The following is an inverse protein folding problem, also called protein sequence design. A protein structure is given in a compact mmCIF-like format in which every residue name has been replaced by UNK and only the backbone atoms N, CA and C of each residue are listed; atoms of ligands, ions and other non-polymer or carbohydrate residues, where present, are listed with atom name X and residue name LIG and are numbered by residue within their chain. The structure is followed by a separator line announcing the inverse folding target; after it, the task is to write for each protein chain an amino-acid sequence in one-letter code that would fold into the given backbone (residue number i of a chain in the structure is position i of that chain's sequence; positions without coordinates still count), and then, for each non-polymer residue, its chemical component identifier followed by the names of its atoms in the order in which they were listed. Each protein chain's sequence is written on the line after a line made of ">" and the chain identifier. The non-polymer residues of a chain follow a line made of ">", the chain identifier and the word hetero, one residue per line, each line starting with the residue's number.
data_IF_945308423943
#
_entry.id   IF_945308423943
#
_cell.length_a   1.000
_cell.length_b   1.000
_cell.length_c   1.000
_cell.angle_alpha   90.00
_cell.angle_beta   90.00
_cell.angle_gamma   90.00
#
_symmetry.space_group_name_H-M   'P 1'
#
loop_
_entity.id
_entity.type
_entity.pdbx_description
1 polymer ?
#
# COMPACT_ATOMS: atom_id res chain seq x y z
N UNK A 1 -13.32 -23.38 65.01
CA UNK A 1 -13.71 -24.86 64.67
C UNK A 1 -14.49 -25.11 63.77
N UNK A 2 -13.80 -25.15 62.37
CA UNK A 2 -13.98 -26.11 62.00
C UNK A 2 -15.37 -27.20 61.65
N UNK A 3 -16.43 -27.33 60.61
CA UNK A 3 -16.56 -28.22 60.48
C UNK A 3 -17.05 -28.10 58.64
N UNK A 4 -15.97 -28.91 58.10
CA UNK A 4 -15.94 -28.86 56.83
C UNK A 4 -16.57 -30.35 55.94
N UNK A 5 -17.99 -30.55 55.40
CA UNK A 5 -18.26 -31.51 54.80
C UNK A 5 -18.19 -30.94 53.11
N UNK A 6 -17.07 -31.31 52.62
CA UNK A 6 -16.74 -31.90 51.23
C UNK A 6 -18.26 -33.33 50.93
N UNK A 7 -19.25 -33.07 50.55
CA UNK A 7 -19.78 -34.07 50.14
C UNK A 7 -20.95 -33.93 48.72
N UNK A 8 -20.30 -33.76 47.60
CA UNK A 8 -21.06 -33.70 46.35
C UNK A 8 -21.04 -33.30 44.93
N UNK A 9 -19.62 -33.82 45.14
CA UNK A 9 -19.00 -33.60 43.40
C UNK A 9 -19.39 -35.03 42.98
N UNK A 10 -20.32 -35.18 42.50
CA UNK A 10 -21.09 -36.05 41.23
C UNK A 10 -22.32 -35.57 41.23
N UNK A 11 -22.18 -36.03 39.39
CA UNK A 11 -23.65 -35.84 38.71
C UNK A 11 -24.31 -34.30 38.63
N UNK A 12 -23.49 -33.80 37.48
CA UNK A 12 -24.31 -33.55 36.49
C UNK A 12 -23.18 -32.54 35.21
N UNK A 13 -22.33 -33.10 34.94
CA UNK A 13 -21.51 -32.64 33.43
C UNK A 13 -22.54 -33.71 32.26
N UNK A 14 -23.57 -33.43 32.58
CA UNK A 14 -24.34 -33.58 31.02
C UNK A 14 -25.36 -32.09 31.04
N UNK A 15 -24.74 -31.17 31.09
CA UNK A 15 -24.92 -30.17 30.15
C UNK A 15 -24.52 -30.72 28.70
N UNK A 16 -25.71 -31.41 27.83
CA UNK A 16 -25.35 -31.41 26.79
C UNK A 16 -26.66 -30.86 26.51
N UNK A 17 -26.41 -29.51 26.01
CA UNK A 17 -27.36 -28.70 25.90
C UNK A 17 -26.83 -29.07 24.15
N UNK A 18 -27.85 -30.20 23.58
CA UNK A 18 -28.19 -30.13 22.10
C UNK A 18 -28.03 -28.45 21.61
N UNK A 19 -27.23 -27.79 21.29
CA UNK A 19 -26.94 -26.95 20.03
C UNK A 19 -27.22 -27.23 18.78
N UNK A 20 -28.10 -26.57 18.42
CA UNK A 20 -29.23 -27.36 17.58
C UNK A 20 -28.08 -27.13 16.21
N UNK A 21 -28.28 -28.32 15.53
CA UNK A 21 -27.27 -28.92 14.20
C UNK A 21 -26.58 -27.30 13.59
N UNK A 22 -27.57 -26.64 13.47
CA UNK A 22 -26.92 -25.89 12.36
C UNK A 22 -25.61 -24.70 13.39
N UNK A 23 -26.44 -24.74 14.33
CA UNK A 23 -25.10 -23.63 15.75
C UNK A 23 -23.96 -24.25 15.57
N UNK A 24 -23.65 -25.92 15.65
CA UNK A 24 -22.47 -26.82 15.64
C UNK A 24 -21.96 -26.27 14.22
N UNK A 25 -22.90 -26.33 13.01
CA UNK A 25 -22.23 -26.11 11.59
C UNK A 25 -21.38 -25.09 11.25
N UNK A 26 -22.06 -23.70 12.17
CA UNK A 26 -21.97 -22.18 12.35
C UNK A 26 -20.49 -22.39 12.84
N UNK A 27 -20.38 -22.74 14.49
CA UNK A 27 -19.03 -22.89 14.66
C UNK A 27 -18.22 -23.32 14.23
N UNK A 28 -17.97 -24.57 13.50
CA UNK A 28 -16.77 -24.96 13.10
C UNK A 28 -16.79 -24.56 11.47
N UNK A 29 -17.75 -23.73 11.33
CA UNK A 29 -17.52 -22.74 10.15
C UNK A 29 -16.79 -22.01 10.40
N UNK A 30 -16.96 -21.32 11.17
CA UNK A 30 -16.21 -20.04 11.89
C UNK A 30 -15.11 -20.35 12.25
N UNK A 31 -14.59 -21.59 12.49
CA UNK A 31 -13.06 -22.40 13.54
C UNK A 31 -12.33 -22.22 12.03
N UNK A 32 -13.25 -22.96 11.12
CA UNK A 32 -12.62 -23.50 10.31
C UNK A 32 -12.03 -22.17 9.43
N UNK A 33 -12.67 -21.10 8.94
CA UNK A 33 -12.56 -19.56 8.68
C UNK A 33 -11.34 -18.93 9.31
N UNK A 34 -11.62 -19.12 10.99
CA UNK A 34 -10.78 -17.95 11.73
C UNK A 34 -9.14 -18.46 11.56
N UNK A 35 -9.47 -20.37 11.85
CA UNK A 35 -8.25 -20.64 11.02
C UNK A 35 -7.41 -20.56 10.33
N UNK A 36 -8.09 -20.54 8.59
CA UNK A 36 -7.52 -20.03 7.75
C UNK A 36 -6.88 -18.59 7.42
N UNK A 37 -7.67 -17.63 8.10
CA UNK A 37 -7.21 -15.89 8.20
C UNK A 37 -6.03 -16.22 9.19
N UNK A 38 -5.92 -16.65 10.29
CA UNK A 38 -4.53 -16.67 10.73
C UNK A 38 -3.33 -17.40 10.21
N UNK A 39 -4.03 -18.43 9.81
CA UNK A 39 -2.81 -19.03 8.70
C UNK A 39 -2.29 -18.24 7.50
N UNK A 40 -3.17 -17.71 7.25
CA UNK A 40 -3.06 -16.47 5.83
C UNK A 40 -1.98 -15.36 6.48
N UNK A 41 -3.16 -14.68 7.61
CA UNK A 41 -2.01 -13.94 8.13
C UNK A 41 -0.64 -13.92 8.90
N UNK A 42 -0.18 -14.99 9.90
CA UNK A 42 1.19 -15.22 10.14
C UNK A 42 2.02 -15.58 9.20
N UNK A 43 0.97 -16.62 7.57
CA UNK A 43 2.06 -15.92 6.91
C UNK A 43 2.69 -14.65 6.39
N UNK A 44 1.85 -14.07 6.13
CA UNK A 44 2.09 -12.81 5.43
C UNK A 44 2.63 -11.88 6.47
N UNK A 45 2.55 -11.58 7.74
CA UNK A 45 3.30 -11.38 8.97
C UNK A 45 5.14 -11.48 8.74
N UNK A 46 5.14 -12.87 9.08
CA UNK A 46 6.50 -13.51 8.57
C UNK A 46 7.29 -12.89 6.85
N UNK A 47 6.51 -12.90 6.14
CA UNK A 47 7.25 -12.91 5.23
C UNK A 47 7.26 -11.36 4.69
N UNK A 48 6.52 -10.57 5.33
CA UNK A 48 6.85 -8.99 5.92
C UNK A 48 8.36 -8.51 6.53
N UNK A 49 8.20 -9.47 7.36
CA UNK A 49 9.33 -9.57 8.42
C UNK A 49 10.82 -9.92 8.30
N UNK A 50 10.60 -10.80 7.07
CA UNK A 50 11.60 -11.27 6.15
C UNK A 50 12.17 -10.43 5.43
N UNK A 51 11.01 -9.30 4.48
CA UNK A 51 11.62 -8.81 3.98
C UNK A 51 12.17 -7.50 4.58
N UNK A 52 11.52 -7.19 5.44
CA UNK A 52 12.40 -5.84 6.36
C UNK A 52 13.51 -5.70 6.72
N UNK A 53 14.00 -7.45 7.30
CA UNK A 53 15.21 -7.91 7.77
C UNK A 53 16.10 -7.66 6.34
N UNK A 54 15.52 -8.24 5.16
CA UNK A 54 16.21 -8.14 4.19
C UNK A 54 16.99 -6.82 3.49
N UNK A 55 15.58 -5.97 4.10
CA UNK A 55 15.68 -4.49 3.46
C UNK A 55 16.57 -3.56 5.01
N UNK A 56 17.02 -4.25 5.57
CA UNK A 56 17.98 -3.62 6.89
C UNK A 56 18.92 -3.88 6.51
N UNK A 57 19.29 -5.05 6.76
CA UNK A 57 20.84 -5.93 5.75
C UNK A 57 21.36 -4.89 4.63
N UNK A 58 20.23 -4.85 3.69
CA UNK A 58 20.65 -3.97 2.67
C UNK A 58 21.00 -2.32 2.51
N UNK A 59 20.36 -2.07 3.34
CA UNK A 59 20.94 -0.50 4.35
C UNK A 59 22.25 -0.48 5.14
N UNK A 60 22.59 -1.04 6.11
CA UNK A 60 23.88 -1.78 6.36
C UNK A 60 24.70 -1.56 5.59
N UNK A 61 24.42 -2.65 4.22
CA UNK A 61 25.57 -2.48 3.50
C UNK A 61 26.16 -1.21 2.61
N UNK A 62 25.12 -0.54 2.51
CA UNK A 62 24.69 0.56 1.82
C UNK A 62 25.77 1.86 2.98
N UNK A 63 25.26 1.50 4.09
CA UNK A 63 25.85 2.67 5.26
C UNK A 63 27.59 1.95 4.98
N UNK A 64 27.80 1.03 5.26
CA UNK A 64 29.30 0.50 5.31
C UNK A 64 29.86 1.06 3.87
N UNK A 65 29.47 0.86 2.65
CA UNK A 65 29.97 0.99 1.42
C UNK A 65 30.16 2.77 1.55
N UNK A 66 28.90 3.71 2.30
CA UNK A 66 29.28 5.09 2.22
C UNK A 66 30.75 5.78 3.06
N UNK A 67 30.32 4.97 4.60
CA UNK A 67 31.79 4.85 4.97
C UNK A 67 33.00 4.48 4.52
N UNK A 68 32.99 3.69 3.82
CA UNK A 68 34.27 3.45 3.23
C UNK A 68 34.93 4.25 1.96
N UNK A 69 33.88 4.98 1.18
CA UNK A 69 34.12 5.79 0.13
C UNK A 69 34.30 7.30 1.01
N UNK A 70 33.70 7.75 2.33
CA UNK A 70 34.02 9.09 3.07
C UNK A 70 35.52 8.71 3.31
N UNK A 71 35.84 7.63 4.06
CA UNK A 71 37.37 7.40 4.43
C UNK A 71 38.09 7.30 3.47
N UNK A 72 38.26 7.16 2.29
CA UNK A 72 38.95 7.21 0.70
C UNK A 72 38.99 8.51 0.41
N UNK A 73 38.13 9.48 0.19
CA UNK A 73 37.87 10.52 0.21
C UNK A 73 38.37 11.37 0.86
N UNK A 74 38.36 11.49 2.53
CA UNK A 74 39.06 12.11 3.13
C UNK A 74 40.89 11.42 3.04
N UNK A 75 41.04 10.39 3.27
CA UNK A 75 42.62 10.00 2.42
C UNK A 75 43.45 10.56 1.51
N UNK A 76 42.15 10.91 0.29
CA UNK A 76 42.87 11.92 -0.78
C UNK A 76 42.89 13.13 -1.15
N UNK A 77 43.04 13.73 0.30
CA UNK A 77 43.81 14.87 0.50
C UNK A 77 44.10 16.14 -1.21
N UNK A 78 42.75 15.91 -1.76
CA UNK A 78 42.63 17.29 -2.82
C UNK A 78 41.90 18.34 -2.16
N UNK A 79 42.47 19.44 -2.50
CA UNK A 79 42.04 20.99 -2.13
C UNK A 79 40.28 20.81 -2.03
N UNK A 80 39.71 21.33 -1.44
CA UNK A 80 38.41 21.16 -1.37
C UNK A 80 37.01 21.56 -2.06
N UNK A 81 37.77 22.58 -2.99
CA UNK A 81 36.74 23.42 -3.97
C UNK A 81 36.25 22.47 -4.84
N UNK A 82 37.23 21.66 -5.50
CA UNK A 82 36.42 21.03 -6.81
C UNK A 82 35.23 19.82 -6.89
N UNK A 83 35.89 19.20 -5.93
CA UNK A 83 34.96 18.12 -5.40
C UNK A 83 33.88 18.66 -4.15
N UNK A 84 34.03 19.63 -3.76
CA UNK A 84 32.78 19.84 -2.90
C UNK A 84 31.84 20.86 -3.58
N UNK A 85 31.91 21.57 -5.38
CA UNK A 85 31.27 22.05 -6.27
C UNK A 85 30.57 20.94 -6.88
N UNK A 86 31.70 19.76 -7.31
CA UNK A 86 30.79 18.91 -7.98
C UNK A 86 29.14 17.89 -7.09
N UNK A 87 30.19 17.50 -6.01
CA UNK A 87 29.13 17.12 -4.50
C UNK A 87 28.07 17.84 -4.20
N UNK A 88 28.14 19.38 -4.24
CA UNK A 88 27.37 20.21 -4.42
C UNK A 88 26.56 20.22 -5.03
N UNK A 89 26.47 20.44 -6.21
CA UNK A 89 26.21 20.51 -7.28
C UNK A 89 25.04 18.79 -7.46
N UNK A 90 25.62 17.91 -7.32
CA UNK A 90 24.82 16.71 -7.67
C UNK A 90 23.69 16.92 -6.34
N UNK A 91 23.82 17.10 -5.08
CA UNK A 91 22.85 17.04 -4.13
C UNK A 91 22.07 18.33 -4.57
N UNK A 92 22.26 19.67 -4.84
CA UNK A 92 21.16 20.15 -4.99
C UNK A 92 20.54 19.72 -6.33
N UNK A 93 20.77 19.34 -7.39
CA UNK A 93 20.17 18.18 -8.46
C UNK A 93 19.25 17.05 -7.97
N UNK A 94 19.84 16.43 -7.11
CA UNK A 94 19.17 15.28 -6.34
C UNK A 94 18.06 15.85 -5.66
N UNK A 95 18.40 17.04 -4.63
CA UNK A 95 16.98 17.65 -4.34
C UNK A 95 15.88 18.50 -4.77
N UNK A 96 16.33 19.28 -6.03
CA UNK A 96 15.63 19.63 -6.91
C UNK A 96 14.78 18.42 -7.81
N UNK A 97 15.32 17.17 -8.53
CA UNK A 97 14.85 16.17 -8.63
C UNK A 97 13.85 15.63 -7.71
N UNK A 98 13.90 15.75 -6.45
CA UNK A 98 13.41 14.74 -5.15
C UNK A 98 12.43 15.89 -5.35
N UNK A 99 12.57 16.80 -5.44
CA UNK A 99 11.01 18.22 -5.08
C UNK A 99 10.46 18.24 -6.43
N UNK A 100 10.72 18.05 -7.53
CA UNK A 100 10.20 17.50 -8.44
C UNK A 100 9.39 16.10 -8.65
N UNK A 101 10.17 15.15 -8.16
CA UNK A 101 9.28 14.07 -7.93
C UNK A 101 8.12 14.04 -7.15
N UNK A 102 8.58 14.84 -5.74
CA UNK A 102 7.66 14.72 -4.88
C UNK A 102 6.23 15.52 -5.31
N UNK A 103 6.56 16.94 -6.23
CA UNK A 103 5.22 17.62 -6.88
C UNK A 103 4.63 16.53 -8.04
N UNK A 104 5.45 15.64 -8.68
CA UNK A 104 4.82 14.88 -9.81
C UNK A 104 3.76 13.57 -8.60
N UNK A 105 4.03 13.70 -7.49
CA UNK A 105 3.61 12.20 -7.09
C UNK A 105 2.06 12.83 -6.20
N UNK A 106 2.32 14.08 -5.53
CA UNK A 106 1.35 14.37 -5.52
C UNK A 106 -0.04 14.98 -6.40
N UNK A 107 0.84 15.07 -7.77
CA UNK A 107 -0.24 15.32 -8.82
C UNK A 107 -0.98 14.25 -9.41
N UNK A 108 -0.05 12.90 -8.97
CA UNK A 108 -0.64 11.70 -9.79
C UNK A 108 -1.44 10.30 -8.33
N UNK A 109 -2.56 9.83 -9.02
CA UNK A 109 -3.42 9.23 -8.61
C UNK A 109 -3.37 7.80 -9.24
N UNK A 110 -3.96 6.61 -8.27
CA UNK A 110 -3.44 5.52 -8.77
C UNK A 110 -5.02 4.86 -8.74
N UNK A 111 -6.19 4.65 -9.68
CA UNK A 111 -7.40 3.71 -9.43
C UNK A 111 -7.26 2.20 -10.11
N UNK A 112 -7.42 1.24 -8.84
CA UNK A 112 -7.72 -0.21 -9.78
C UNK A 112 -8.68 -0.77 -10.38
N UNK A 113 -9.60 -0.53 -11.02
CA UNK A 113 -10.85 -1.16 -11.78
C UNK A 113 -10.55 -1.94 -13.28
N UNK A 114 -11.67 -2.43 -13.23
CA UNK A 114 -11.95 -3.49 -14.06
C UNK A 114 -12.03 -3.02 -15.36
N UNK A 115 -11.73 -3.23 -16.82
CA UNK A 115 -12.69 -2.83 -17.85
C UNK A 115 -14.21 -3.04 -18.16
N UNK A 116 -15.24 -2.16 -18.56
CA UNK A 116 -16.58 -2.71 -18.68
C UNK A 116 -16.31 -3.53 -20.38
N UNK A 117 -17.49 -4.36 -20.86
CA UNK A 117 -17.93 -5.11 -21.14
C UNK A 117 -17.37 -4.16 -22.90
N UNK A 118 -18.24 -2.79 -23.02
CA UNK A 118 -17.27 -1.88 -24.44
C UNK A 118 -16.56 -0.52 -23.88
N UNK A 119 -15.31 -0.52 -24.82
CA UNK A 119 -14.58 0.83 -24.62
C UNK A 119 -14.84 2.45 -23.68
N UNK A 120 -16.44 2.25 -24.80
CA UNK A 120 -17.52 3.80 -24.64
C UNK A 120 -18.10 3.49 -22.92
N UNK A 121 -18.33 1.86 -22.52
CA UNK A 121 -18.74 2.00 -21.12
C UNK A 121 -17.85 1.94 -20.38
N UNK A 122 -15.91 1.51 -20.48
CA UNK A 122 -15.13 1.74 -19.39
C UNK A 122 -14.86 3.20 -19.38
N UNK A 123 -14.51 4.04 -20.76
CA UNK A 123 -14.20 5.15 -20.31
C UNK A 123 -15.78 6.43 -19.26
N UNK A 124 -16.73 5.79 -19.43
CA UNK A 124 -17.71 6.61 -18.80
C UNK A 124 -17.62 6.45 -17.26
N UNK A 125 -17.51 4.82 -17.12
CA UNK A 125 -17.49 4.38 -15.74
C UNK A 125 -15.93 4.42 -15.01
N UNK A 126 -14.82 4.53 -16.01
CA UNK A 126 -13.51 6.01 -15.67
C UNK A 126 -13.96 6.95 -14.65
N UNK A 127 -14.69 7.49 -15.24
CA UNK A 127 -14.97 8.95 -15.38
C UNK A 127 -15.93 8.92 -13.84
N UNK A 128 -16.70 8.44 -13.53
CA UNK A 128 -17.27 8.19 -12.29
C UNK A 128 -16.45 7.80 -10.84
N UNK A 129 -15.44 7.19 -11.51
CA UNK A 129 -14.92 6.10 -10.03
C UNK A 129 -14.09 7.46 -9.62
N UNK A 130 -13.24 8.21 -10.92
CA UNK A 130 -12.37 9.72 -10.24
C UNK A 130 -13.12 10.40 -9.83
N UNK A 131 -14.27 10.93 -10.57
CA UNK A 131 -15.18 11.67 -9.50
C UNK A 131 -15.63 11.50 -8.25
N UNK A 132 -16.02 10.22 -8.08
CA UNK A 132 -16.12 9.50 -6.97
C UNK A 132 -14.65 9.59 -5.34
N UNK A 133 -13.99 9.44 -6.44
CA UNK A 133 -12.40 9.75 -5.89
C UNK A 133 -12.26 10.80 -5.60
N UNK A 134 -12.15 11.93 -6.20
CA UNK A 134 -12.09 13.18 -5.88
C UNK A 134 -12.73 13.89 -5.18
N UNK A 135 -14.44 13.54 -5.20
CA UNK A 135 -15.38 14.30 -4.39
C UNK A 135 -14.78 13.25 -2.72
N UNK A 136 -14.56 12.39 -2.49
CA UNK A 136 -14.74 11.46 -1.24
C UNK A 136 -13.21 12.24 -0.48
N UNK A 137 -12.30 12.78 -1.68
CA UNK A 137 -10.56 13.21 -1.06
C UNK A 137 -11.39 14.53 -0.24
N UNK A 138 -12.12 14.94 0.10
CA UNK A 138 -12.38 16.54 0.90
C UNK A 138 -11.95 17.63 -0.05
N UNK A 139 -10.58 17.31 -0.81
CA UNK A 139 -10.23 18.09 -1.24
C UNK A 139 -10.34 19.37 -2.55
N UNK A 140 -10.84 20.41 -2.32
CA UNK A 140 -11.79 21.86 -3.11
C UNK A 140 -11.15 22.07 -4.51
N UNK A 141 -9.85 22.11 -4.46
CA UNK A 141 -9.24 22.52 -5.69
C UNK A 141 -9.15 21.04 -6.64
N UNK A 142 -8.92 20.08 -6.14
CA UNK A 142 -9.36 18.91 -6.92
C UNK A 142 -10.49 18.52 -7.41
N UNK A 143 -11.64 19.19 -6.57
CA UNK A 143 -13.37 19.10 -7.13
C UNK A 143 -13.18 20.31 -8.28
N UNK A 144 -12.50 21.36 -7.74
CA UNK A 144 -12.66 22.53 -8.95
C UNK A 144 -12.09 21.86 -10.05
N UNK A 145 -10.79 21.60 -10.42
CA UNK A 145 -10.43 20.77 -11.57
C UNK A 145 -10.62 19.68 -12.32
N UNK A 146 -11.73 19.06 -11.58
CA UNK A 146 -11.95 17.90 -11.68
C UNK A 146 -13.58 18.79 -12.86
N UNK A 147 -14.36 19.81 -12.67
CA UNK A 147 -15.66 20.37 -12.59
C UNK A 147 -15.18 20.58 -13.97
N UNK A 148 -13.90 21.69 -14.25
CA UNK A 148 -13.08 22.40 -15.31
C UNK A 148 -12.48 21.54 -15.88
N UNK A 149 -12.53 19.86 -15.89
CA UNK A 149 -12.02 19.50 -16.92
C UNK A 149 -11.06 18.92 -16.97
N UNK A 150 -10.14 19.44 -16.01
CA UNK A 150 -8.51 19.90 -15.52
C UNK A 150 -7.27 18.49 -15.53
N UNK A 151 -8.73 17.84 -14.70
CA UNK A 151 -7.77 16.32 -14.78
C UNK A 151 -7.63 15.48 -15.75
N UNK A 152 -6.90 14.71 -16.36
CA UNK A 152 -6.68 13.63 -17.18
C UNK A 152 -6.39 12.69 -16.59
N UNK A 153 -7.14 11.71 -17.46
CA UNK A 153 -7.50 10.08 -17.09
C UNK A 153 -6.92 9.24 -18.32
N UNK A 154 -6.29 8.50 -18.27
CA UNK A 154 -5.46 7.53 -18.56
C UNK A 154 -5.64 5.83 -17.84
N UNK A 155 -5.38 5.23 -18.42
CA UNK A 155 -5.07 3.59 -18.08
C UNK A 155 -4.08 3.13 -18.47
N UNK A 156 -3.03 2.82 -17.85
CA UNK A 156 -1.67 1.91 -17.77
C UNK A 156 -1.73 0.46 -17.83
N UNK A 157 -1.45 -0.48 -18.76
CA UNK A 157 -0.24 0.27 -19.71
C UNK A 157 -1.68 0.43 -20.93
N UNK A 158 -1.19 1.50 -21.67
CA UNK A 158 -1.48 2.45 -23.17
C UNK A 158 -2.29 1.61 -23.97
N UNK A 159 -2.87 1.10 -24.88
CA UNK A 159 -3.34 0.39 -26.01
C UNK A 159 -3.63 -1.75 -25.75
N UNK A 160 -3.91 -1.70 -24.59
CA UNK A 160 -4.46 -3.52 -24.75
C UNK A 160 -5.95 -3.72 -23.88
N UNK A 161 -7.27 -3.90 -24.61
CA UNK A 161 -8.34 -4.35 -24.20
C UNK A 161 -7.67 -5.88 -23.56
N UNK A 162 -7.99 -6.07 -22.41
CA UNK A 162 -7.84 -7.18 -21.69
C UNK A 162 -9.10 -7.51 -21.34
N UNK A 163 -10.13 -8.28 -22.23
CA UNK A 163 -11.50 -8.75 -22.21
C UNK A 163 -12.40 -8.82 -20.75
N UNK A 164 -13.19 -8.63 -20.50
CA UNK A 164 -14.21 -8.89 -19.32
C UNK A 164 -13.70 -9.96 -18.40
N UNK A 165 -13.06 -9.70 -16.77
CA UNK A 165 -12.56 -10.68 -15.88
C UNK A 165 -11.20 -10.36 -15.58
N UNK A 166 -10.93 -9.92 -16.38
CA UNK A 166 -9.19 -10.13 -16.27
C UNK A 166 -8.89 -8.79 -15.73
N UNK A 167 -7.69 -9.29 -14.45
CA UNK A 167 -7.10 -8.04 -13.69
C UNK A 167 -7.37 -6.67 -14.19
N UNK A 168 -8.08 -6.05 -13.52
CA UNK A 168 -7.88 -4.47 -13.67
C UNK A 168 -6.86 -3.80 -13.80
N UNK A 169 -7.06 -2.78 -14.73
CA UNK A 169 -5.99 -1.76 -15.50
C UNK A 169 -5.73 -0.66 -14.00
N UNK A 170 -4.89 -0.21 -14.14
CA UNK A 170 -4.39 1.48 -13.30
C UNK A 170 -5.00 2.46 -13.88
N UNK A 171 -6.12 3.61 -13.52
CA UNK A 171 -6.08 4.46 -13.91
C UNK A 171 -5.03 5.64 -13.67
N UNK A 172 -4.45 6.42 -14.14
CA UNK A 172 -3.37 7.43 -13.33
C UNK A 172 -4.41 8.68 -13.95
N UNK A 173 -4.73 9.17 -13.21
CA UNK A 173 -5.40 10.65 -13.09
C UNK A 173 -3.83 11.42 -12.78
N UNK A 174 -3.86 12.67 -13.61
CA UNK A 174 -3.35 13.95 -13.18
C UNK A 174 -3.82 15.35 -13.01
N UNK A 175 -3.45 15.90 -12.47
CA UNK A 175 -4.02 17.23 -12.67
C UNK A 175 -2.91 18.56 -13.18
N UNK A 176 -3.65 18.89 -14.43
CA UNK A 176 -3.12 19.82 -15.14
C UNK A 176 -2.73 21.12 -14.49
N UNK A 177 -1.73 21.75 -14.18
CA UNK A 177 -1.65 23.19 -13.55
C UNK A 177 -1.92 24.21 -14.38
N UNK A 178 -2.23 25.40 -14.82
CA UNK A 178 -2.46 26.61 -15.33
C UNK A 178 -1.03 26.80 -16.14
N UNK A 179 -0.22 26.80 -16.82
CA UNK A 179 1.06 27.29 -17.80
C UNK A 179 0.66 28.89 -17.13
N UNK A 180 1.61 28.70 -16.13
CA UNK A 180 1.96 30.65 -15.69
C UNK A 180 3.49 30.82 -16.38
#
# INVERSE_FOLDING_TARGET
>A
MTKRANARLANSVENNEDFPLWVRELISRFDRYSSTIEQTLSRTLDRIADRLSEMEKSQETILDRLRAIETKLSDMGSPPTIQQSSVYSAMVKFKADSDKIDEKLRTIAWVGIDEKADEVNTRRFDREIVKEAVYTSGCEDLKREFDENRIGISRHPSNRPHGPGKRGRIIKNHSLKPNT
#
